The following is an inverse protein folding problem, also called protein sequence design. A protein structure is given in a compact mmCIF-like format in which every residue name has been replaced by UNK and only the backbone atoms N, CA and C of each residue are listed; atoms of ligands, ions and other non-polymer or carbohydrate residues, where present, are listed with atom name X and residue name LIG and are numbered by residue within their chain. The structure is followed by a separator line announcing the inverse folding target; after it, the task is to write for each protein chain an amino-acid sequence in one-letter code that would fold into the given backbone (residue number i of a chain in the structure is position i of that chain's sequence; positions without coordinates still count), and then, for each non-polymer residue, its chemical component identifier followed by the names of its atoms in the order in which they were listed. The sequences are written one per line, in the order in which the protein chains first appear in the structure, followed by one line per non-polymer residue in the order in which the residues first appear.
data_IF_305766978578
#
_entry.id   IF_305766978578
#
_cell.length_a   1.000
_cell.length_b   1.000
_cell.length_c   1.000
_cell.angle_alpha   90.00
_cell.angle_beta   90.00
_cell.angle_gamma   90.00
#
_symmetry.space_group_name_H-M   'P 1'
#
loop_
_entity.id
_entity.type
_entity.pdbx_description
1 polymer ?
#
# COMPACT_ATOMS: atom_id res chain seq x y z
N UNK A 1 -6.42 -12.03 7.65
CA UNK A 1 -5.14 -11.16 6.89
C UNK A 1 -4.42 -12.91 5.78
N UNK A 2 -4.10 -12.73 4.93
CA UNK A 2 -3.81 -13.90 4.29
C UNK A 2 -1.98 -13.12 3.44
N UNK A 3 -0.86 -14.05 3.31
CA UNK A 3 0.12 -13.66 3.09
C UNK A 3 0.77 -14.43 1.82
N UNK A 4 1.05 -14.00 0.84
CA UNK A 4 0.90 -15.46 -0.14
C UNK A 4 2.85 -15.02 -0.54
N UNK A 5 3.42 -14.00 -0.37
CA UNK A 5 4.91 -13.96 -0.41
C UNK A 5 5.57 -13.34 0.83
N UNK A 6 6.92 -13.89 1.33
CA UNK A 6 7.48 -13.26 1.89
C UNK A 6 8.43 -11.49 1.89
N UNK A 7 7.79 -10.77 3.13
CA UNK A 7 8.12 -9.23 3.09
C UNK A 7 9.91 -9.03 2.23
N UNK A 8 10.65 -9.85 2.42
CA UNK A 8 11.87 -9.71 2.05
C UNK A 8 12.10 -10.44 0.41
N UNK A 9 11.14 -10.92 -0.51
CA UNK A 9 11.46 -11.78 -1.40
C UNK A 9 10.19 -10.50 -2.33
N UNK A 10 10.73 -10.70 -3.76
CA UNK A 10 10.21 -9.83 -4.38
C UNK A 10 8.42 -10.22 -5.15
N UNK A 11 7.30 -9.87 -5.13
CA UNK A 11 5.92 -9.75 -5.24
C UNK A 11 5.86 -8.96 -6.47
N UNK A 12 5.07 -9.89 -6.97
CA UNK A 12 4.09 -9.12 -8.22
C UNK A 12 3.24 -8.22 -8.71
N UNK A 13 3.28 -6.70 -7.90
CA UNK A 13 1.88 -6.11 -8.03
C UNK A 13 2.17 -4.83 -8.50
N UNK A 14 3.21 -4.36 -8.39
CA UNK A 14 3.25 -2.90 -8.91
C UNK A 14 3.53 -2.76 -10.20
N UNK A 15 3.31 -3.51 -11.09
CA UNK A 15 3.69 -3.45 -12.88
C UNK A 15 4.26 -2.07 -12.76
N UNK A 16 4.60 -2.12 -14.44
CA UNK A 16 5.04 -1.07 -15.00
C UNK A 16 4.86 0.20 -13.97
N UNK A 17 5.91 0.81 -13.21
CA UNK A 17 5.33 2.10 -12.28
C UNK A 17 6.96 2.43 -12.03
N UNK A 18 6.40 3.68 -11.18
CA UNK A 18 7.95 4.50 -10.58
C UNK A 18 7.13 5.71 -9.48
N UNK A 19 8.32 5.52 -8.68
CA UNK A 19 7.83 6.46 -7.00
C UNK A 19 8.99 6.74 -6.63
N UNK A 20 9.12 8.31 -6.52
CA UNK A 20 9.90 9.23 -6.24
C UNK A 20 11.01 9.55 -7.88
N UNK A 21 10.93 9.01 -8.87
CA UNK A 21 11.79 9.01 -9.55
C UNK A 21 12.47 7.56 -10.29
N UNK A 22 12.02 6.82 -9.16
CA UNK A 22 12.61 5.43 -9.23
C UNK A 22 11.73 4.35 -9.68
N UNK A 23 12.38 3.70 -10.85
CA UNK A 23 11.60 2.76 -11.50
C UNK A 23 11.48 1.71 -10.89
N UNK A 24 9.93 0.63 -11.67
CA UNK A 24 10.30 -0.92 -10.61
C UNK A 24 10.01 -0.88 -9.20
N UNK A 25 8.71 -0.47 -9.20
CA UNK A 25 8.48 -0.31 -7.63
C UNK A 25 8.44 -1.69 -7.15
N UNK A 26 8.01 -2.97 -7.85
CA UNK A 26 8.40 -4.12 -7.28
C UNK A 26 9.79 -4.86 -6.56
N UNK A 27 10.61 -4.13 -7.20
CA UNK A 27 12.20 -4.03 -6.35
C UNK A 27 12.37 -3.79 -5.37
N UNK A 28 11.76 -2.61 -4.90
CA UNK A 28 11.44 -2.18 -3.83
C UNK A 28 10.29 -1.92 -2.54
N UNK A 29 9.33 -2.47 -2.93
CA UNK A 29 8.27 -2.26 -2.34
C UNK A 29 7.46 -3.70 -1.93
N UNK A 30 6.62 -3.35 -1.09
CA UNK A 30 5.85 -4.27 -0.17
C UNK A 30 3.95 -4.26 -1.00
N UNK A 31 3.38 -4.74 -1.58
CA UNK A 31 2.28 -4.75 -2.08
C UNK A 31 1.29 -5.03 -0.81
N UNK A 32 0.45 -4.57 -0.38
CA UNK A 32 -0.88 -4.52 0.22
C UNK A 32 -2.04 -4.53 -0.50
N UNK A 33 -2.84 -5.48 -0.50
CA UNK A 33 -4.10 -5.63 -1.23
C UNK A 33 -5.06 -5.69 -0.37
N UNK A 34 -6.70 -4.58 -1.09
CA UNK A 34 -7.56 -4.99 0.34
C UNK A 34 -8.97 -5.12 -0.56
N UNK A 35 -9.34 -6.25 -0.43
CA UNK A 35 -10.48 -6.96 -0.86
C UNK A 35 -11.61 -5.81 -0.78
N UNK A 36 -11.97 -5.02 -2.05
CA UNK A 36 -12.57 -4.17 -2.47
C UNK A 36 -12.48 -3.60 -3.95
N UNK A 37 -13.39 -2.29 -4.17
CA UNK A 37 -13.61 -1.97 -5.55
C UNK A 37 -13.30 -0.35 -5.19
N UNK A 38 -13.39 0.48 -6.31
CA UNK A 38 -13.19 1.83 -6.38
C UNK A 38 -14.25 2.50 -5.84
N UNK A 39 -15.26 1.87 -5.67
CA UNK A 39 -16.64 2.45 -5.36
C UNK A 39 -17.34 2.67 -4.29
N UNK A 40 -16.89 1.26 -3.47
CA UNK A 40 -17.29 0.65 -1.87
C UNK A 40 -16.67 1.07 -0.64
N UNK A 41 -16.59 1.53 0.27
CA UNK A 41 -16.25 1.97 0.98
C UNK A 41 -15.27 0.98 2.18
N UNK A 42 -14.34 0.75 1.90
CA UNK A 42 -13.46 -0.59 3.36
C UNK A 42 -13.62 -0.57 4.30
N UNK A 43 -13.87 -1.88 4.80
CA UNK A 43 -14.70 -2.13 6.22
C UNK A 43 -13.50 -1.84 7.43
N UNK A 44 -14.30 -1.55 8.59
CA UNK A 44 -13.66 -0.87 9.75
C UNK A 44 -12.41 -1.64 9.90
N UNK A 45 -13.10 -3.54 9.71
CA UNK A 45 -11.45 -4.06 10.01
C UNK A 45 -10.47 -4.36 9.08
N UNK A 46 -11.09 -3.57 7.78
CA UNK A 46 -9.76 -3.50 7.10
C UNK A 46 -8.71 -2.76 7.00
N UNK A 47 -9.27 -1.09 7.81
CA UNK A 47 -8.60 -0.12 7.93
C UNK A 47 -7.65 -0.85 9.36
N UNK A 48 -8.15 -1.38 10.06
CA UNK A 48 -7.40 -1.97 11.50
C UNK A 48 -6.39 -3.15 11.23
N UNK A 49 -6.51 -3.78 10.59
CA UNK A 49 -5.67 -4.83 10.00
C UNK A 49 -4.41 -3.93 9.38
N UNK A 50 -4.86 -3.31 8.29
CA UNK A 50 -4.09 -2.48 7.46
C UNK A 50 -3.14 -1.51 8.64
N UNK A 51 -3.22 -0.85 9.29
CA UNK A 51 -2.84 -0.07 10.24
C UNK A 51 -1.82 -0.57 11.17
N UNK A 52 -2.81 -2.14 11.97
CA UNK A 52 -1.76 -3.38 12.71
C UNK A 52 -0.49 -4.03 11.59
N UNK A 53 -0.29 -3.85 10.66
CA UNK A 53 0.13 -4.43 9.76
C UNK A 53 1.35 -3.52 9.23
N UNK A 54 0.90 -2.24 9.05
CA UNK A 54 1.49 -1.05 8.89
C UNK A 54 3.08 -0.62 9.46
N UNK A 55 2.25 -0.89 10.95
CA UNK A 55 2.95 -0.41 12.29
C UNK A 55 4.08 -1.39 12.45
N UNK A 56 3.57 -2.68 12.05
CA UNK A 56 4.74 -3.83 12.36
C UNK A 56 5.92 -3.54 11.06
N UNK A 57 5.36 -3.07 9.95
CA UNK A 57 6.74 -3.37 9.02
C UNK A 57 7.37 -1.92 8.90
N UNK A 58 6.61 -1.04 9.54
CA UNK A 58 7.51 0.08 9.80
C UNK A 58 8.58 0.12 10.77
N UNK A 59 8.36 -1.08 11.61
CA UNK A 59 9.38 -1.17 12.75
C UNK A 59 10.40 -1.69 12.40
N UNK A 60 9.87 -2.86 11.28
CA UNK A 60 10.55 -3.80 11.31
C UNK A 60 12.03 -3.52 9.86
N UNK A 61 11.26 -2.34 9.21
CA UNK A 61 11.86 -1.62 8.49
C UNK A 61 11.92 -0.14 7.91
N UNK A 62 12.90 0.31 9.40
CA UNK A 62 12.72 2.05 9.44
C UNK A 62 12.80 3.04 8.01
N UNK A 63 13.31 2.44 7.17
CA UNK A 63 13.35 3.17 6.13
C UNK A 63 11.40 3.41 5.03
N UNK A 64 10.69 2.61 5.57
CA UNK A 64 9.18 3.15 5.01
C UNK A 64 8.77 4.17 6.19
N UNK A 65 9.15 5.37 6.03
CA UNK A 65 8.83 6.76 6.53
C UNK A 65 6.62 6.54 6.13
N UNK A 66 6.56 7.12 6.52
CA UNK A 66 4.57 7.77 6.31
C UNK A 66 4.53 8.61 4.87
N UNK A 67 5.75 9.08 4.01
CA UNK A 67 5.77 9.84 2.95
C UNK A 67 5.97 8.57 2.00
N UNK A 68 6.49 7.40 2.52
CA UNK A 68 6.50 6.11 1.11
C UNK A 68 5.59 5.31 1.36
N UNK A 69 4.45 5.79 1.88
CA UNK A 69 3.21 4.92 2.11
C UNK A 69 2.71 5.71 0.73
N UNK A 70 2.24 4.37 -0.14
CA UNK A 70 1.44 4.96 -1.34
C UNK A 70 0.59 4.15 -1.97
N UNK A 71 -0.06 4.49 -2.76
CA UNK A 71 -1.46 3.87 -3.76
C UNK A 71 -0.82 3.35 -5.06
N UNK A 72 -1.17 2.84 -5.92
CA UNK A 72 -0.75 2.20 -7.10
C UNK A 72 -1.11 2.99 -8.24
N UNK A 73 -1.96 3.82 -7.90
CA UNK A 73 -2.57 4.94 -8.41
C UNK A 73 -1.75 6.10 -8.74
N UNK A 74 -0.82 6.37 -7.30
CA UNK A 74 0.06 7.21 -7.61
C UNK A 74 1.36 7.00 -8.34
N UNK A 75 1.74 5.20 -8.09
CA UNK A 75 2.94 4.80 -8.86
C UNK A 75 2.61 4.22 -10.33
N UNK A 76 1.02 4.40 -11.05
CA UNK A 76 1.83 3.87 -11.90
C UNK A 76 -0.21 4.99 -12.41
N UNK A 77 0.08 6.45 -12.86
CA UNK A 77 -0.80 7.31 -12.76
C UNK A 77 -1.58 7.15 -14.85
N UNK A 78 -2.88 6.92 -14.91
CA UNK A 78 -3.16 6.57 -16.36
C UNK A 78 -3.13 5.24 -16.29
N UNK A 79 -2.87 4.29 -15.63
CA UNK A 79 -2.79 2.89 -16.14
C UNK A 79 -3.56 1.86 -14.47
N UNK A 80 -3.22 3.16 -13.70
CA UNK A 80 -4.18 1.86 -12.79
C UNK A 80 -5.10 2.94 -11.39
N UNK A 81 -6.07 3.22 -10.93
CA UNK A 81 -6.94 3.77 -9.96
C UNK A 81 -7.18 2.96 -8.44
N UNK A 82 -6.55 1.91 -8.26
CA UNK A 82 -6.62 1.31 -6.93
C UNK A 82 -5.56 2.34 -6.19
N UNK A 83 -6.23 1.83 -5.15
CA UNK A 83 -6.88 1.95 -4.21
C UNK A 83 -8.36 2.24 -4.35
N UNK A 84 -8.70 3.53 -5.23
CA UNK A 84 -9.88 4.02 -5.33
C UNK A 84 -9.89 5.61 -4.39
N UNK A 85 -10.67 6.74 -5.11
CA UNK A 85 -11.34 7.50 -4.20
C UNK A 85 -12.11 7.18 -3.22
N UNK A 86 -12.38 5.95 -2.78
CA UNK A 86 -13.00 5.29 -1.53
C UNK A 86 -12.25 5.03 -0.17
N UNK A 87 -10.42 5.27 -0.60
CA UNK A 87 -9.56 4.84 0.35
C UNK A 87 -9.18 6.03 1.03
N UNK A 88 -10.02 6.25 2.15
CA UNK A 88 -9.25 7.18 3.18
C UNK A 88 -8.63 7.80 3.89
N UNK A 89 -7.40 8.00 2.80
CA UNK A 89 -6.28 7.94 2.99
C UNK A 89 -5.47 8.57 4.43
N UNK A 90 -6.62 10.12 4.43
CA UNK A 90 -6.64 10.47 6.02
C UNK A 90 -6.67 10.09 7.18
N UNK A 91 -7.99 9.33 7.03
CA UNK A 91 -8.01 8.42 8.22
C UNK A 91 -7.07 7.28 8.30
N UNK A 92 -6.62 7.02 7.40
CA UNK A 92 -5.33 5.50 7.74
C UNK A 92 -4.00 5.86 8.09
N UNK A 93 -3.54 7.34 7.34
CA UNK A 93 -2.23 7.86 7.84
C UNK A 93 -2.40 8.53 9.31
N UNK A 94 -3.65 8.70 9.53
CA UNK A 94 -3.69 9.72 11.08
C UNK A 94 -3.42 8.35 11.93
N UNK A 95 -4.19 7.18 11.40
CA UNK A 95 -3.98 6.28 12.57
C UNK A 95 -2.26 5.53 12.97
N UNK A 96 -1.69 5.92 12.10
CA UNK A 96 0.26 5.30 11.83
C UNK A 96 0.82 6.56 12.94
N UNK A 97 0.24 7.24 13.56
CA UNK A 97 0.67 8.41 14.35
C UNK A 97 0.55 7.95 16.09
#
# INVERSE_FOLDING_TARGET
MVQFVPFHARAWHAGMSSFAGRARCNDYSIGIELEGTDYVAYTEAQYQSLQYLTLSLQARYPAMTRERITGHQYIAPLRKSDPGLVFDWRRFKNSLS
#
